data_IF_144272195270
#
_entry.id   IF_144272195270
#
_cell.length_a   1.000
_cell.length_b   1.000
_cell.length_c   1.000
_cell.angle_alpha   90.00
_cell.angle_beta   90.00
_cell.angle_gamma   90.00
#
_symmetry.space_group_name_H-M   'P 1'
#
loop_
_entity.id
_entity.type
_entity.pdbx_description
1 polymer ?
#
# COMPACT_ATOMS: atom_id res chain seq x y z
N UNK A 1 29.80 -9.32 -4.34
CA UNK A 1 28.87 -8.74 -3.91
C UNK A 1 28.26 -8.14 -2.73
N UNK A 2 27.85 -6.81 -3.28
CA UNK A 2 27.79 -5.51 -2.17
C UNK A 2 25.81 -5.91 -1.78
N UNK A 3 25.79 -7.05 -0.51
CA UNK A 3 24.02 -7.14 -0.16
C UNK A 3 24.01 -5.69 0.17
N UNK A 4 22.77 -5.43 0.18
CA UNK A 4 22.63 -3.86 -0.30
C UNK A 4 21.77 -3.92 1.07
N UNK A 5 22.03 -2.96 2.18
CA UNK A 5 21.69 -3.55 3.41
C UNK A 5 20.21 -3.43 3.85
N UNK A 6 19.54 -4.65 3.93
CA UNK A 6 18.23 -4.72 3.83
C UNK A 6 18.06 -4.22 5.38
N UNK A 7 16.94 -2.95 5.92
CA UNK A 7 16.28 -2.36 7.12
C UNK A 7 16.54 -3.42 8.17
N UNK A 8 17.33 -3.76 8.92
CA UNK A 8 17.42 -4.43 10.28
C UNK A 8 17.13 -3.88 11.39
N UNK A 9 16.56 -4.86 12.36
CA UNK A 9 16.27 -4.49 13.55
C UNK A 9 16.73 -3.17 14.33
N UNK A 10 17.81 -2.91 13.99
CA UNK A 10 19.13 -1.73 14.59
C UNK A 10 18.82 -0.60 14.05
N UNK A 11 18.55 -0.73 12.18
CA UNK A 11 18.01 0.50 12.17
C UNK A 11 17.03 1.51 12.50
N UNK A 12 15.68 -0.07 12.24
CA UNK A 12 14.20 0.53 13.07
C UNK A 12 14.57 1.23 14.69
N UNK A 13 14.95 0.49 15.37
CA UNK A 13 15.64 1.20 16.26
C UNK A 13 15.94 2.64 16.57
N UNK A 14 16.82 2.76 15.61
CA UNK A 14 17.94 3.97 15.63
C UNK A 14 16.93 4.74 14.66
N UNK A 15 15.96 4.47 13.96
CA UNK A 15 14.82 5.52 13.74
C UNK A 15 14.33 5.68 14.82
N UNK A 16 13.34 5.35 15.29
CA UNK A 16 12.76 5.46 16.63
C UNK A 16 14.04 6.17 17.64
N UNK A 17 14.85 5.99 18.05
CA UNK A 17 16.10 6.96 19.06
C UNK A 17 16.14 8.27 18.42
N UNK A 18 16.23 8.12 17.10
CA UNK A 18 16.47 9.60 16.74
C UNK A 18 15.16 10.67 16.93
N UNK A 19 13.95 10.08 16.56
CA UNK A 19 12.52 10.68 16.76
C UNK A 19 12.56 11.38 17.68
N UNK A 20 12.58 10.46 19.11
CA UNK A 20 12.57 10.69 20.35
C UNK A 20 13.43 11.99 20.70
N UNK A 21 14.94 11.72 20.44
CA UNK A 21 16.02 12.84 20.46
C UNK A 21 16.11 13.74 20.01
N UNK A 22 15.18 13.92 18.87
CA UNK A 22 15.09 15.48 18.10
C UNK A 22 13.69 15.94 18.49
N UNK A 23 12.72 15.48 19.33
CA UNK A 23 11.17 15.42 19.21
C UNK A 23 10.75 16.04 18.42
N UNK A 24 10.88 15.03 17.17
CA UNK A 24 9.80 15.08 15.71
C UNK A 24 9.75 13.83 15.56
N UNK A 25 8.55 13.75 14.83
CA UNK A 25 8.01 12.50 14.77
C UNK A 25 8.18 11.61 13.51
N UNK A 26 9.44 10.32 13.61
CA UNK A 26 9.97 9.92 12.60
C UNK A 26 9.60 8.26 12.42
N UNK A 27 9.08 7.59 11.82
CA UNK A 27 8.57 6.12 11.89
C UNK A 27 9.18 5.50 10.84
N UNK A 28 9.13 4.04 10.68
CA UNK A 28 9.78 3.58 9.69
C UNK A 28 9.20 2.16 10.35
N UNK A 29 8.67 0.31 9.41
CA UNK A 29 8.59 -0.22 9.26
C UNK A 29 8.32 -0.94 7.93
N UNK A 30 8.62 -2.16 8.26
CA UNK A 30 8.95 -2.94 6.77
C UNK A 30 8.46 -4.71 7.36
N UNK A 31 8.06 -5.60 6.45
CA UNK A 31 8.40 -7.28 6.28
C UNK A 31 9.40 -7.22 5.87
N UNK A 32 10.24 -7.78 7.12
CA UNK A 32 11.28 -8.49 7.26
C UNK A 32 11.69 -10.23 7.20
N UNK A 33 12.65 -11.12 7.02
CA UNK A 33 12.54 -12.28 7.71
C UNK A 33 13.32 -12.97 6.15
N UNK A 34 13.37 -14.39 6.76
CA UNK A 34 13.82 -15.16 5.46
C UNK A 34 12.45 -16.12 4.41
N UNK A 35 12.74 -14.93 3.93
CA UNK A 35 11.66 -15.02 2.66
C UNK A 35 11.51 -16.95 2.09
N UNK A 36 12.33 -17.49 1.84
CA UNK A 36 12.77 -18.40 0.91
C UNK A 36 12.65 -19.87 2.58
N UNK A 37 12.16 -19.37 3.40
CA UNK A 37 11.52 -20.21 4.53
C UNK A 37 10.34 -20.09 4.98
N UNK A 38 9.43 -19.16 4.37
CA UNK A 38 8.05 -18.59 4.56
C UNK A 38 8.04 -17.54 6.17
N UNK A 39 9.21 -17.44 6.24
CA UNK A 39 9.38 -16.80 7.56
C UNK A 39 9.03 -15.13 7.03
N UNK A 40 8.00 -14.77 7.84
CA UNK A 40 7.65 -12.90 7.97
C UNK A 40 7.95 -12.23 9.29
N UNK A 41 8.55 -11.41 9.67
CA UNK A 41 8.93 -10.56 10.27
C UNK A 41 8.67 -9.38 10.07
N UNK A 42 7.82 -9.08 10.97
CA UNK A 42 7.42 -7.58 10.93
C UNK A 42 8.39 -6.85 11.90
N UNK A 43 8.99 -5.43 11.43
CA UNK A 43 9.79 -4.83 12.52
C UNK A 43 9.56 -3.13 12.26
N UNK A 44 8.91 -2.75 13.75
CA UNK A 44 8.91 -1.33 13.49
C UNK A 44 9.53 -0.72 14.23
N UNK A 45 9.74 0.69 14.33
CA UNK A 45 10.50 1.69 15.05
C UNK A 45 9.49 2.07 16.11
N UNK A 46 9.88 2.77 17.05
CA UNK A 46 9.32 2.82 18.40
C UNK A 46 7.72 3.55 18.22
N UNK A 47 6.19 2.87 18.80
CA UNK A 47 5.38 3.27 18.12
C UNK A 47 4.89 4.25 19.10
N UNK A 48 4.78 5.40 18.82
CA UNK A 48 4.74 6.35 19.42
C UNK A 48 3.57 6.79 19.68
N UNK A 49 2.55 6.49 18.68
CA UNK A 49 1.09 6.41 19.08
C UNK A 49 0.36 5.99 20.02
N UNK A 50 0.66 4.84 20.64
CA UNK A 50 0.22 4.38 21.75
C UNK A 50 0.58 4.48 22.84
N UNK A 51 2.34 5.46 23.19
CA UNK A 51 2.60 6.03 24.10
C UNK A 51 2.36 7.44 24.22
N UNK A 52 1.38 8.18 23.18
CA UNK A 52 1.52 9.43 23.35
C UNK A 52 2.61 10.49 23.79
N UNK A 53 3.82 10.09 23.13
CA UNK A 53 4.94 10.66 22.95
C UNK A 53 4.86 12.19 22.13
N UNK A 54 4.27 11.86 21.02
CA UNK A 54 3.99 12.95 20.10
C UNK A 54 2.51 13.63 20.03
N UNK A 55 2.38 14.75 19.44
CA UNK A 55 1.02 15.78 19.53
C UNK A 55 0.91 14.86 17.87
N UNK A 56 -0.57 14.67 17.81
CA UNK A 56 -0.95 14.19 16.70
C UNK A 56 -0.14 13.23 15.48
N UNK A 57 0.31 12.01 16.46
CA UNK A 57 0.82 10.62 16.09
C UNK A 57 -0.58 9.85 17.23
N UNK A 58 -1.54 9.01 16.51
CA UNK A 58 -2.46 8.07 16.51
C UNK A 58 -1.82 6.83 16.63
N UNK A 59 -2.68 6.16 17.56
CA UNK A 59 -2.06 4.16 17.23
C UNK A 59 -3.10 3.87 16.42
N UNK A 60 -3.92 4.19 15.55
CA UNK A 60 -4.57 3.94 14.49
C UNK A 60 -3.61 4.34 12.95
N UNK A 61 -3.42 5.26 13.22
CA UNK A 61 -2.20 5.26 11.49
C UNK A 61 -1.13 4.57 11.87
N UNK A 62 -0.31 3.57 13.51
CA UNK A 62 0.28 3.12 13.11
C UNK A 62 -0.15 1.81 13.20
N UNK A 63 -1.75 0.73 13.47
CA UNK A 63 -2.00 -0.11 13.25
C UNK A 63 -2.25 -0.03 11.89
N UNK A 64 -2.87 1.29 10.77
CA UNK A 64 -3.02 0.59 9.94
C UNK A 64 -1.85 0.63 8.94
N UNK A 65 -0.72 1.29 9.43
CA UNK A 65 0.74 1.01 8.58
C UNK A 65 0.98 -0.52 8.82
N UNK A 66 0.86 -1.39 10.33
CA UNK A 66 0.45 -2.64 10.46
C UNK A 66 0.15 -3.55 9.43
N UNK A 67 -1.24 -3.11 9.34
CA UNK A 67 -1.86 -3.98 8.35
C UNK A 67 -1.12 -3.67 6.54
N UNK A 68 -1.06 -2.65 6.40
CA UNK A 68 -0.30 -2.82 5.14
C UNK A 68 1.24 -3.37 5.15
N UNK A 69 1.94 -3.33 5.79
CA UNK A 69 2.97 -4.15 5.93
C UNK A 69 2.90 -6.27 6.16
N UNK A 70 1.42 -6.37 7.07
CA UNK A 70 1.11 -7.47 6.80
C UNK A 70 0.22 -8.15 5.58
N UNK A 71 -0.07 -7.21 4.86
CA UNK A 71 -0.59 -7.28 3.54
C UNK A 71 0.50 -7.43 2.66
N UNK A 72 1.98 -7.23 2.33
CA UNK A 72 2.89 -7.54 2.14
C UNK A 72 2.90 -9.12 2.01
N UNK A 73 3.34 -10.14 3.22
CA UNK A 73 2.97 -11.45 3.79
C UNK A 73 1.82 -11.87 2.91
N UNK A 74 0.62 -11.18 2.40
CA UNK A 74 -0.55 -12.22 1.94
C UNK A 74 0.17 -11.73 0.55
N UNK A 75 0.46 -10.93 0.17
CA UNK A 75 0.96 -10.92 -1.51
C UNK A 75 1.95 -12.41 -1.74
N UNK A 76 3.23 -12.23 -0.90
CA UNK A 76 3.85 -13.31 -0.54
C UNK A 76 3.73 -14.66 -0.79
N UNK A 77 2.70 -15.11 0.35
CA UNK A 77 2.23 -16.08 0.27
C UNK A 77 1.33 -16.78 -0.44
N UNK A 78 1.47 -16.07 -1.89
CA UNK A 78 0.94 -16.99 -2.65
C UNK A 78 2.69 -17.58 -4.16
N UNK A 79 3.37 -16.60 -3.43
CA UNK A 79 4.52 -17.25 -4.49
C UNK A 79 5.58 -18.42 -3.82
N UNK A 80 5.67 -19.58 -4.66
CA UNK A 80 6.15 -20.15 -4.00
C UNK A 80 7.76 -20.51 -4.77
N UNK A 81 7.86 -19.89 -5.87
CA UNK A 81 9.48 -19.47 -6.41
C UNK A 81 10.41 -18.95 -5.80
N UNK A 82 11.51 -19.33 -5.46
CA UNK A 82 12.46 -19.24 -4.50
C UNK A 82 13.50 -18.33 -5.55
N UNK A 83 13.63 -18.12 -6.62
CA UNK A 83 14.23 -17.48 -7.47
C UNK A 83 13.65 -16.26 -7.12
N UNK A 84 15.10 -15.23 -6.48
CA UNK A 84 14.45 -13.21 -6.09
C UNK A 84 14.19 -12.63 -7.74
N UNK A 85 14.61 -12.95 -8.51
CA UNK A 85 14.20 -12.12 -9.98
C UNK A 85 12.80 -12.07 -10.27
N UNK A 86 12.45 -13.80 -10.49
CA UNK A 86 11.16 -14.22 -10.59
C UNK A 86 10.33 -14.38 -9.57
N UNK A 87 10.46 -13.91 -8.39
CA UNK A 87 9.82 -13.29 -7.62
C UNK A 87 9.19 -12.30 -7.73
N UNK A 88 10.37 -10.87 -7.92
CA UNK A 88 9.50 -9.92 -8.46
C UNK A 88 9.32 -9.46 -9.29
N UNK A 89 9.28 -10.29 -10.14
CA UNK A 89 8.30 -10.15 -11.89
C UNK A 89 6.69 -10.60 -11.39
N UNK A 90 6.60 -11.93 -10.75
CA UNK A 90 5.31 -12.09 -10.38
C UNK A 90 4.64 -11.50 -8.93
N UNK A 91 5.37 -10.52 -8.20
CA UNK A 91 4.88 -9.64 -7.62
C UNK A 91 4.26 -8.43 -8.37
N UNK A 92 5.06 -7.75 -9.16
CA UNK A 92 4.62 -7.03 -10.38
C UNK A 92 5.07 -5.55 -9.73
N UNK A 93 4.58 -4.59 -10.42
CA UNK A 93 5.27 -3.59 -10.75
C UNK A 93 5.19 -2.55 -9.38
N UNK A 94 5.40 -1.51 -8.76
CA UNK A 94 5.55 -0.77 -7.21
C UNK A 94 4.24 0.02 -7.33
N UNK A 95 3.42 0.28 -8.06
CA UNK A 95 1.95 1.03 -7.64
C UNK A 95 1.15 -0.15 -7.59
N UNK A 96 1.34 -1.31 -7.91
CA UNK A 96 0.57 -2.80 -7.87
C UNK A 96 0.61 -3.27 -6.52
N UNK A 97 2.19 -2.96 -5.81
CA UNK A 97 2.60 -3.79 -4.71
C UNK A 97 1.93 -3.10 -3.67
N UNK A 98 2.86 -1.95 -3.56
CA UNK A 98 2.59 -0.79 -2.17
C UNK A 98 1.16 0.24 -2.53
N UNK A 99 0.61 0.34 -3.51
CA UNK A 99 -1.03 0.46 -3.57
C UNK A 99 -1.72 -0.25 -3.12
N UNK A 100 -1.35 -1.57 -3.41
CA UNK A 100 -2.59 -3.00 -3.14
C UNK A 100 -2.32 -3.10 -1.35
N UNK A 101 -1.16 -2.69 -1.19
CA UNK A 101 -0.67 -3.01 -0.29
C UNK A 101 -1.81 -1.77 0.95
N UNK A 102 -1.23 -0.61 0.84
CA UNK A 102 -1.98 0.85 1.14
C UNK A 102 -3.64 0.90 1.12
N UNK A 103 -4.33 0.49 -0.10
CA UNK A 103 -5.48 0.26 -0.29
C UNK A 103 -6.52 -0.69 0.85
N UNK A 104 -5.35 -2.23 0.51
CA UNK A 104 -6.02 -3.00 1.55
C UNK A 104 -5.93 -2.76 3.23
N UNK A 105 -4.86 -2.07 3.70
CA UNK A 105 -4.64 -1.32 4.68
C UNK A 105 -5.87 -0.46 5.11
N UNK A 106 -6.23 0.48 4.14
CA UNK A 106 -6.95 1.74 4.67
C UNK A 106 -8.65 1.02 4.58
N UNK A 107 -8.97 0.16 3.40
CA UNK A 107 -10.19 -0.64 3.22
C UNK A 107 -10.57 -1.34 4.82
N UNK A 108 -9.57 -2.42 5.10
CA UNK A 108 -9.40 -3.22 5.75
C UNK A 108 -9.66 -2.71 7.24
N UNK A 109 -8.67 -1.67 8.12
CA UNK A 109 -8.84 -0.91 9.18
C UNK A 109 -10.11 -0.13 9.15
N UNK A 110 -10.89 0.66 7.97
CA UNK A 110 -11.69 1.21 8.19
C UNK A 110 -12.89 0.37 8.65
N UNK A 111 -13.36 -1.08 7.73
CA UNK A 111 -14.18 -2.13 7.84
C UNK A 111 -14.35 -2.67 9.48
N UNK A 112 -13.07 -3.18 9.68
CA UNK A 112 -13.12 -3.56 11.33
C UNK A 112 -13.43 -2.22 12.28
N UNK A 113 -13.22 -1.12 11.86
CA UNK A 113 -13.37 -0.29 13.04
C UNK A 113 -14.75 0.23 12.63
N UNK A 114 -15.46 0.25 11.66
CA UNK A 114 -17.15 0.38 11.35
C UNK A 114 -17.70 -0.75 11.98
N UNK A 115 -16.72 -2.06 12.08
CA UNK A 115 -17.69 -3.11 12.12
C UNK A 115 -17.70 -3.29 14.05
N UNK A 116 -16.87 -2.50 14.82
CA UNK A 116 -16.17 -2.72 16.48
C UNK A 116 -15.52 -3.58 16.52
N UNK A 117 -14.91 -4.43 15.12
CA UNK A 117 -13.77 -5.81 15.32
C UNK A 117 -12.84 -5.26 15.85
N UNK A 118 -12.36 -4.26 15.34
CA UNK A 118 -11.31 -3.31 16.07
C UNK A 118 -11.35 -1.99 16.48
N UNK A 119 -10.59 -2.40 18.21
CA UNK A 119 -11.08 -1.33 18.88
C UNK A 119 -10.44 0.25 18.83
N UNK A 120 -10.93 1.54 18.77
CA UNK A 120 -10.54 2.27 19.20
C UNK A 120 -9.76 2.84 19.92
N UNK A 121 -8.79 4.05 20.10
CA UNK A 121 -7.97 4.52 21.44
C UNK A 121 -9.52 6.09 21.55
N UNK A 122 -9.60 6.16 22.80
CA UNK A 122 -10.91 7.24 22.98
C UNK A 122 -9.64 8.77 22.97
N UNK A 123 -10.02 9.75 22.46
CA UNK A 123 -9.66 10.78 21.74
C UNK A 123 -9.34 11.31 20.50
N UNK A 124 -9.34 10.61 19.34
CA UNK A 124 -9.51 10.86 18.47
C UNK A 124 -10.70 10.76 17.09
N UNK A 125 -10.72 11.45 16.52
CA UNK A 125 -11.56 11.53 15.25
C UNK A 125 -10.92 11.07 14.35
N UNK A 126 -10.87 9.68 14.42
CA UNK A 126 -10.21 9.22 12.89
C UNK A 126 -11.24 10.10 11.79
N UNK A 127 -10.50 10.52 10.65
CA UNK A 127 -11.49 10.83 8.89
C UNK A 127 -11.95 9.44 8.53
N UNK A 128 -13.19 9.71 8.07
CA UNK A 128 -13.47 8.46 7.17
C UNK A 128 -12.98 7.89 6.02
N UNK A 129 -13.32 6.86 5.66
CA UNK A 129 -12.54 6.04 4.70
C UNK A 129 -12.68 7.27 3.46
N UNK A 130 -13.90 7.39 3.44
CA UNK A 130 -13.91 8.88 2.01
C UNK A 130 -12.91 9.25 2.01
N UNK A 131 -12.73 10.37 3.04
CA UNK A 131 -12.21 11.68 3.98
C UNK A 131 -10.41 11.18 3.50
N UNK A 132 -10.42 9.85 4.30
CA UNK A 132 -8.40 9.30 3.84
C UNK A 132 -8.24 9.09 2.51
N UNK A 133 -9.02 8.27 1.51
CA UNK A 133 -9.20 8.38 0.28
C UNK A 133 -9.19 9.55 -0.51
N UNK A 134 -10.01 10.77 -0.25
CA UNK A 134 -9.69 11.73 -0.74
C UNK A 134 -8.39 12.29 -0.81
N UNK A 135 -7.90 12.66 0.77
CA UNK A 135 -6.48 13.22 0.99
C UNK A 135 -5.43 12.10 0.12
N UNK A 136 -5.75 10.95 0.40
CA UNK A 136 -4.54 10.15 -0.47
C UNK A 136 -4.54 10.72 -1.86
N UNK A 137 -5.96 11.06 -2.67
CA UNK A 137 -6.14 11.35 -4.40
C UNK A 137 -4.92 12.13 -4.51
N UNK A 138 -5.86 13.93 -3.41
CA UNK A 138 -5.34 14.99 -3.89
C UNK A 138 -3.78 14.91 -4.04
N UNK A 139 -2.86 14.71 -2.70
CA UNK A 139 -1.75 14.33 -2.53
C UNK A 139 -0.80 13.57 -3.43
N UNK A 140 -1.46 12.79 -3.74
CA UNK A 140 -1.22 11.90 -5.17
C UNK A 140 -1.08 12.11 -6.83
N UNK A 141 -1.88 13.18 -7.11
CA UNK A 141 -1.94 13.68 -7.98
C UNK A 141 -1.31 15.29 -8.16
N UNK A 142 -0.73 15.74 -6.26
CA UNK A 142 -0.02 16.88 -6.30
C UNK A 142 1.38 16.12 -6.80
N UNK A 143 1.27 15.45 -6.08
CA UNK A 143 2.86 14.88 -6.19
C UNK A 143 3.43 14.13 -7.65
N UNK A 144 2.82 13.18 -8.03
CA UNK A 144 2.28 13.27 -9.77
C UNK A 144 2.67 14.40 -10.55
N UNK A 145 1.83 15.38 -10.69
CA UNK A 145 1.88 16.65 -11.57
C UNK A 145 3.27 17.84 -11.20
N UNK A 146 3.88 17.87 -10.24
CA UNK A 146 5.26 17.89 -9.81
C UNK A 146 6.52 17.51 -10.03
N UNK A 147 6.15 16.07 -9.92
CA UNK A 147 7.54 15.60 -10.71
C UNK A 147 8.05 14.43 -11.30
N UNK A 148 6.64 13.78 -12.01
CA UNK A 148 6.01 13.20 -13.34
C UNK A 148 5.14 13.53 -13.96
N UNK A 149 4.69 14.38 -14.93
CA UNK A 149 3.53 14.85 -15.08
C UNK A 149 3.24 13.89 -16.55
N UNK A 150 4.16 13.63 -16.94
CA UNK A 150 4.72 13.00 -18.53
C UNK A 150 4.15 11.25 -17.94
N UNK A 151 4.77 10.61 -17.09
CA UNK A 151 4.36 8.95 -16.71
C UNK A 151 2.81 8.40 -16.00
N UNK A 152 3.00 7.39 -16.70
CA UNK A 152 1.76 7.02 -16.16
C UNK A 152 1.97 5.82 -15.32
N UNK A 153 0.99 5.47 -13.98
CA UNK A 153 0.93 5.04 -12.91
C UNK A 153 2.56 3.63 -12.98
N UNK A 154 2.01 2.39 -14.22
CA UNK A 154 2.75 1.64 -14.66
C UNK A 154 4.07 1.82 -14.86
N UNK A 155 4.97 3.07 -14.72
CA UNK A 155 6.26 3.57 -14.98
C UNK A 155 6.60 4.12 -13.68
N UNK A 156 5.97 3.97 -13.05
CA UNK A 156 6.45 4.57 -11.49
C UNK A 156 6.91 3.70 -10.57
N UNK A 157 8.35 3.63 -10.30
CA UNK A 157 9.13 2.31 -9.68
C UNK A 157 9.57 3.20 -8.51
N UNK A 158 10.34 2.45 -7.50
CA UNK A 158 11.12 2.70 -6.26
C UNK A 158 12.19 3.81 -6.15
N UNK A 159 13.00 3.52 -7.68
CA UNK A 159 13.85 4.65 -7.35
C UNK A 159 13.33 5.88 -8.43
N UNK A 160 12.11 5.91 -8.87
CA UNK A 160 11.84 7.36 -9.25
C UNK A 160 11.41 8.31 -7.88
N UNK A 161 11.42 9.86 -8.42
CA UNK A 161 11.03 10.87 -7.69
C UNK A 161 10.04 10.61 -7.17
N UNK A 162 8.61 10.07 -8.18
CA UNK A 162 7.24 9.75 -7.83
C UNK A 162 7.00 8.46 -7.23
N UNK A 163 7.64 7.83 -6.75
CA UNK A 163 7.64 6.55 -5.60
C UNK A 163 6.59 7.06 -4.14
N UNK A 164 5.94 8.48 -4.11
CA UNK A 164 5.06 8.51 -3.43
C UNK A 164 3.63 8.76 -3.88
N UNK A 165 3.65 9.02 -5.13
CA UNK A 165 2.54 9.09 -6.43
C UNK A 165 2.16 7.79 -6.62
N UNK A 166 3.17 6.70 -6.77
CA UNK A 166 3.38 5.34 -7.23
C UNK A 166 2.42 4.54 -5.69
N UNK A 167 2.57 5.15 -4.64
CA UNK A 167 1.60 4.36 -3.35
C UNK A 167 0.32 5.04 -3.35
N UNK A 168 0.33 6.49 -3.48
CA UNK A 168 -0.95 7.25 -3.29
C UNK A 168 -2.04 7.25 -4.47
N UNK A 169 -1.89 6.69 -5.56
CA UNK A 169 -2.39 6.72 -6.89
C UNK A 169 -2.19 5.30 -6.87
N UNK A 170 -1.17 4.24 -6.53
CA UNK A 170 -1.58 2.63 -6.62
C UNK A 170 -3.05 2.42 -5.96
N UNK A 171 -3.10 3.28 -4.61
CA UNK A 171 -4.06 2.70 -3.74
C UNK A 171 -5.38 3.25 -4.61
N UNK A 172 -5.44 4.28 -5.32
CA UNK A 172 -6.46 4.87 -6.23
C UNK A 172 -6.33 3.82 -7.10
N UNK A 173 -5.66 2.91 -7.97
CA UNK A 173 -5.80 2.20 -8.81
C UNK A 173 -6.57 0.65 -8.27
N UNK A 174 -5.93 0.14 -7.08
CA UNK A 174 -6.77 -0.70 -6.67
C UNK A 174 -8.22 -0.58 -6.40
N UNK A 175 -8.66 0.64 -6.08
CA UNK A 175 -9.57 1.24 -5.42
C UNK A 175 -10.71 1.08 -7.12
N UNK A 176 -10.01 1.70 -8.40
CA UNK A 176 -10.80 1.85 -9.33
C UNK A 176 -10.93 0.31 -9.73
N UNK A 177 -10.07 -0.85 -9.69
CA UNK A 177 -9.83 -2.11 -9.99
C UNK A 177 -11.34 -2.71 -9.34
N UNK A 178 -11.29 -2.60 -7.98
CA UNK A 178 -12.09 -3.30 -6.83
C UNK A 178 -13.71 -2.94 -7.23
N UNK A 179 -14.07 -1.44 -7.52
CA UNK A 179 -14.75 -0.73 -8.21
C UNK A 179 -15.70 -0.99 -9.61
N UNK A 180 -14.66 -1.44 -10.18
CA UNK A 180 -14.67 -2.11 -11.51
C UNK A 180 -15.08 -4.00 -12.00
N UNK A 181 -14.34 -4.37 -11.20
CA UNK A 181 -14.38 -5.92 -11.31
C UNK A 181 -15.78 -6.67 -10.35
N UNK A 182 -15.46 -5.51 -9.37
CA UNK A 182 -16.48 -6.10 -8.23
C UNK A 182 -15.83 -6.77 -6.99
N UNK A 183 -16.15 -7.33 -6.57
CA UNK A 183 -15.80 -8.16 -4.85
C UNK A 183 -14.40 -8.42 -4.67
N UNK A 184 -13.44 -7.79 -4.20
CA UNK A 184 -12.11 -8.59 -4.21
C UNK A 184 -11.50 -9.57 -5.41
N UNK A 185 -11.42 -8.91 -6.66
CA UNK A 185 -10.67 -10.21 -7.63
C UNK A 185 -9.25 -10.00 -7.26
N UNK A 186 -8.81 -9.33 -6.44
CA UNK A 186 -7.18 -9.07 -6.56
C UNK A 186 -7.28 -10.19 -5.14
N UNK A 187 -8.05 -10.71 -4.08
CA UNK A 187 -7.42 -11.59 -3.49
C UNK A 187 -8.11 -13.35 -3.96
N UNK A 188 -9.36 -13.33 -4.31
CA UNK A 188 -9.93 -14.06 -5.07
C UNK A 188 -9.42 -14.73 -5.99
N UNK A 189 -8.96 -14.38 -6.90
CA UNK A 189 -8.00 -14.65 -8.12
C UNK A 189 -6.84 -14.00 -8.86
N UNK A 190 -6.55 -13.11 -8.74
CA UNK A 190 -5.28 -12.54 -8.77
C UNK A 190 -4.55 -13.35 -8.22
N UNK A 191 -3.84 -13.26 -6.64
CA UNK A 191 -3.29 -13.82 -5.62
C UNK A 191 -2.82 -15.30 -6.26
N UNK A 192 -4.14 -16.37 -6.27
CA UNK A 192 -3.86 -17.03 -6.05
C UNK A 192 -3.69 -17.87 -7.57
N UNK A 193 -3.55 -17.07 -8.57
CA UNK A 193 -3.47 -17.54 -9.79
C UNK A 193 -1.56 -16.97 -10.16
N UNK A 194 -0.97 -15.83 -9.79
CA UNK A 194 0.01 -14.87 -10.81
C UNK A 194 0.82 -16.80 -10.28
N UNK A 195 1.52 -16.86 -9.63
CA UNK A 195 2.27 -18.42 -9.70
C UNK A 195 2.48 -18.85 -11.31
N UNK A 196 0.93 -19.34 -11.50
CA UNK A 196 0.75 -20.33 -12.67
C UNK A 196 0.90 -19.19 -13.53
N UNK A 197 0.47 -18.01 -13.91
CA UNK A 197 -0.09 -17.62 -15.46
C UNK A 197 0.73 -16.35 -15.23
N UNK A 198 1.63 -16.25 -14.50
CA UNK A 198 2.28 -14.97 -14.85
C UNK A 198 1.39 -13.56 -14.42
N UNK A 199 2.61 -12.60 -14.27
CA UNK A 199 1.67 -11.29 -13.35
C UNK A 199 0.59 -10.46 -14.80
N UNK A 200 0.90 -10.23 -15.82
CA UNK A 200 -0.17 -10.04 -17.32
C UNK A 200 -0.97 -10.76 -17.11
N UNK A 201 -0.82 -11.83 -17.51
CA UNK A 201 -1.75 -12.60 -17.72
C UNK A 201 -2.82 -13.18 -16.37
N UNK A 202 -2.00 -13.16 -15.02
CA UNK A 202 -2.97 -13.25 -13.72
C UNK A 202 -3.61 -11.82 -13.82
N UNK A 203 -3.10 -10.30 -13.54
CA UNK A 203 -3.96 -9.45 -14.26
C UNK A 203 -5.26 -9.54 -14.98
N UNK A 204 -4.88 -10.00 -16.27
CA UNK A 204 -5.79 -9.93 -16.88
C UNK A 204 -7.12 -10.89 -16.82
N UNK A 205 -6.59 -12.20 -16.20
CA UNK A 205 -7.56 -12.94 -15.39
C UNK A 205 -8.28 -12.75 -14.53
N UNK A 206 -8.14 -11.69 -13.40
CA UNK A 206 -8.43 -11.23 -12.44
C UNK A 206 -9.64 -9.94 -12.76
N UNK A 207 -8.83 -8.71 -13.29
CA UNK A 207 -9.83 -7.61 -13.62
C UNK A 207 -10.26 -7.39 -14.93
N UNK A 208 -10.47 -8.56 -16.14
CA UNK A 208 -10.64 -8.76 -17.39
C UNK A 208 -10.01 -6.97 -18.04
N UNK A 209 -8.92 -7.03 -18.23
CA UNK A 209 -8.55 -5.82 -18.70
C UNK A 209 -6.82 -5.98 -18.46
N UNK A 210 -6.46 -5.94 -20.06
CA UNK A 210 -4.81 -5.94 -19.56
C UNK A 210 -3.96 -4.46 -18.80
N UNK A 211 -2.91 -4.81 -18.45
CA UNK A 211 -2.39 -3.52 -17.73
C UNK A 211 -1.91 -2.44 -18.71
N UNK A 212 -2.02 -2.60 -19.72
CA UNK A 212 -1.72 -1.55 -20.93
C UNK A 212 -3.36 -0.67 -20.80
N UNK A 213 -4.16 -0.84 -21.13
CA UNK A 213 -5.64 -0.77 -21.11
C UNK A 213 -5.85 -0.42 -19.27
N UNK A 214 -5.58 -0.77 -18.85
CA UNK A 214 -5.79 -0.46 -17.11
C UNK A 214 -5.25 1.19 -16.98
N UNK A 215 -4.15 1.02 -17.73
CA UNK A 215 -2.88 2.34 -17.12
C UNK A 215 -4.13 3.65 -18.52
N UNK A 216 -3.95 3.02 -19.41
CA UNK A 216 -4.39 4.43 -20.35
C UNK A 216 -6.36 4.94 -19.74
N UNK A 217 -6.78 3.54 -18.99
CA UNK A 217 -8.62 3.89 -18.66
C UNK A 217 -8.05 4.85 -17.45
N UNK A 218 -7.06 4.23 -16.21
CA UNK A 218 -6.49 5.29 -15.19
C UNK A 218 -6.25 6.19 -15.49
N UNK A 219 -5.41 6.26 -16.39
CA UNK A 219 -4.75 7.99 -16.57
C UNK A 219 -6.15 8.82 -16.88
N UNK A 220 -7.14 7.99 -17.58
CA UNK A 220 -8.25 9.44 -18.13
C UNK A 220 -9.38 9.32 -16.87
N UNK A 221 -9.44 8.59 -15.62
CA UNK A 221 -9.89 8.58 -14.68
C UNK A 221 -9.16 9.51 -13.70
N UNK A 222 -7.91 9.71 -13.60
CA UNK A 222 -7.03 10.18 -12.64
C UNK A 222 -7.71 12.29 -13.33
N UNK A 223 -8.43 12.35 -14.00
CA UNK A 223 -8.33 13.56 -15.07
C UNK A 223 -9.74 13.87 -14.50
N UNK A 224 -10.85 13.23 -14.12
CA UNK A 224 -12.13 13.14 -13.73
C UNK A 224 -12.22 14.27 -12.41
N UNK A 225 -12.99 15.27 -12.58
CA UNK A 225 -13.55 15.85 -11.01
C UNK A 225 -13.46 14.79 -9.67
N UNK A 226 -12.95 15.43 -8.86
CA UNK A 226 -12.68 14.70 -7.36
C UNK A 226 -14.06 13.99 -7.16
N UNK A 227 -15.16 14.51 -6.57
CA UNK A 227 -16.05 13.84 -6.69
C UNK A 227 -16.79 12.66 -7.63
N UNK A 228 -16.65 12.48 -8.61
CA UNK A 228 -16.65 11.52 -9.51
C UNK A 228 -15.55 10.59 -9.38
N UNK A 229 -14.58 11.29 -8.85
CA UNK A 229 -13.70 10.00 -8.43
C UNK A 229 -13.84 9.31 -7.06
N UNK A 230 -14.30 10.12 -6.30
CA UNK A 230 -15.12 9.66 -4.87
C UNK A 230 -16.43 8.91 -5.00
N UNK A 231 -16.89 8.71 -6.13
CA UNK A 231 -18.16 8.00 -5.92
C UNK A 231 -18.00 6.86 -6.29
N UNK A 232 -16.57 5.72 -6.43
CA UNK A 232 -16.60 4.46 -7.17
C UNK A 232 -16.04 3.87 -5.52
N UNK A 233 -16.24 4.67 -4.41
CA UNK A 233 -15.22 4.19 -2.93
C UNK A 233 -17.13 3.73 -2.88
N UNK A 234 -16.64 2.38 -1.62
CA UNK A 234 -17.13 1.66 -1.20
C UNK A 234 -17.70 2.41 0.38
N UNK A 235 -19.28 2.44 0.41
CA UNK A 235 -19.56 2.91 1.24
C UNK A 235 -19.36 1.87 3.32
N UNK A 236 -18.64 2.64 3.88
CA UNK A 236 -18.09 1.76 5.15
C UNK A 236 -18.01 3.12 6.12
#
# INVERSE_FOLDING_TARGET
EEEASQPNMLSYLRVGQEAIKRNQPSSAMGRNGQREWGLHIFASSYPFGFDRLFDHVYPEEEIKTLFHEYFHAVQHAHLFTKEHAQREALLGPTWFVEGGAEYMALKGTATLWASGQLPRTQGYALPSFRERMRTILLDGKRYWQENCPDLHLSQMTYDHPCTHAAYSLGAWGHAWLAHRAGPDPYLDLFLPSVERLGWDSAFQHAFGLTPEAFDEAFHAFLLKETEEQLAILPDI
#
